data_IF_745067835110
#
_entry.id   IF_745067835110
#
_cell.length_a   1.000
_cell.length_b   1.000
_cell.length_c   1.000
_cell.angle_alpha   90.00
_cell.angle_beta   90.00
_cell.angle_gamma   90.00
#
_symmetry.space_group_name_H-M   'P 1'
#
loop_
_entity.id
_entity.type
_entity.pdbx_description
1 polymer ?
#
# COMPACT_ATOMS: atom_id res chain seq x y z
N UNK A 1 -17.82 7.83 -2.02
CA UNK A 1 -17.10 7.65 -2.86
C UNK A 1 -16.34 6.21 -3.47
N UNK A 2 -16.22 5.99 -4.52
CA UNK A 2 -15.99 4.72 -5.12
C UNK A 2 -14.26 5.09 -5.00
N UNK A 3 -14.00 3.58 -4.04
CA UNK A 3 -12.54 3.73 -3.71
C UNK A 3 -11.83 3.44 -5.55
N UNK A 4 -10.38 4.12 -5.77
CA UNK A 4 -9.82 3.73 -6.89
C UNK A 4 -8.26 3.52 -6.56
N UNK A 5 -7.86 2.48 -7.22
CA UNK A 5 -6.78 1.61 -7.13
C UNK A 5 -5.94 2.31 -8.68
N UNK A 6 -5.19 2.95 -8.35
CA UNK A 6 -4.19 3.25 -9.54
C UNK A 6 -2.86 2.67 -9.39
N UNK A 7 -2.75 2.02 -10.26
CA UNK A 7 -1.01 0.59 -10.80
C UNK A 7 -1.21 0.10 -12.28
N UNK A 8 -0.47 -1.12 -12.27
CA UNK A 8 -0.02 -1.60 -13.70
C UNK A 8 -1.43 -2.99 -13.30
N UNK A 9 -1.99 -3.33 -13.97
CA UNK A 9 -3.09 -4.33 -14.50
C UNK A 9 -3.08 -5.79 -13.15
N UNK A 10 -1.36 -6.30 -13.07
CA UNK A 10 -1.32 -7.24 -12.40
C UNK A 10 -0.96 -6.77 -10.96
N UNK A 11 -1.02 -5.85 -10.70
CA UNK A 11 -0.11 -5.23 -9.45
C UNK A 11 -1.39 -4.74 -8.67
N UNK A 12 -2.51 -4.79 -9.69
CA UNK A 12 -3.65 -4.16 -8.72
C UNK A 12 -4.60 -5.35 -8.53
N UNK A 13 -4.64 -6.14 -9.14
CA UNK A 13 -5.12 -7.67 -8.76
C UNK A 13 -4.25 -7.97 -7.45
N UNK A 14 -3.27 -8.11 -7.46
CA UNK A 14 -2.47 -8.26 -5.97
C UNK A 14 -2.99 -7.54 -5.00
N UNK A 15 -3.01 -6.23 -5.02
CA UNK A 15 -3.93 -5.23 -3.46
C UNK A 15 -5.43 -5.53 -3.51
N UNK A 16 -6.36 -5.30 -4.69
CA UNK A 16 -7.69 -5.23 -4.51
C UNK A 16 -8.32 -6.07 -3.34
N UNK A 17 -7.70 -7.16 -3.18
CA UNK A 17 -8.28 -7.92 -2.04
C UNK A 17 -8.09 -7.32 -0.56
N UNK A 18 -7.48 -6.75 -0.59
CA UNK A 18 -6.81 -6.28 0.77
C UNK A 18 -8.01 -5.34 1.78
N UNK A 19 -7.87 -5.32 2.69
CA UNK A 19 -9.44 -4.58 3.64
C UNK A 19 -9.36 -3.27 3.49
N UNK A 20 -9.39 -2.66 2.10
CA UNK A 20 -9.47 -0.99 2.40
C UNK A 20 -10.30 -0.17 2.99
N UNK A 21 -11.24 -1.05 3.28
CA UNK A 21 -12.45 -0.18 3.97
C UNK A 21 -12.22 -0.13 6.14
N UNK A 22 -10.95 -0.85 6.02
CA UNK A 22 -10.51 -0.59 7.25
C UNK A 22 -8.84 0.13 7.25
N UNK A 23 -8.65 0.98 8.82
CA UNK A 23 -8.24 1.76 8.98
C UNK A 23 -7.04 0.52 9.08
N UNK A 24 -6.04 1.57 8.68
CA UNK A 24 -4.26 0.37 8.52
C UNK A 24 -3.65 -0.17 10.07
N UNK A 25 -4.26 0.60 11.21
CA UNK A 25 -3.92 0.33 12.48
C UNK A 25 -4.49 -0.79 12.92
N UNK A 26 -6.10 -0.99 12.11
CA UNK A 26 -6.57 -2.29 12.71
C UNK A 26 -6.56 -3.37 11.71
N UNK A 27 -5.77 -3.34 10.53
CA UNK A 27 -4.89 -4.81 10.09
C UNK A 27 -4.33 -5.45 10.71
N UNK A 28 -4.97 -7.14 10.53
CA UNK A 28 -3.79 -7.96 11.43
C UNK A 28 -2.24 -7.72 11.05
N UNK A 29 -1.90 -7.87 11.67
CA UNK A 29 -0.49 -7.91 12.21
C UNK A 29 0.17 -9.54 11.76
N UNK A 30 1.28 -9.70 10.64
CA UNK A 30 1.85 -10.56 10.96
C UNK A 30 3.03 -11.31 11.63
N UNK A 31 2.87 -11.65 12.37
CA UNK A 31 4.26 -11.78 13.50
C UNK A 31 5.59 -12.17 12.85
N UNK A 32 5.69 -12.95 11.77
CA UNK A 32 6.37 -12.86 11.05
C UNK A 32 7.64 -11.71 10.23
N UNK A 33 6.82 -10.56 10.28
CA UNK A 33 6.68 -9.56 9.27
C UNK A 33 7.37 -8.18 10.51
N UNK A 34 6.77 -7.99 11.73
CA UNK A 34 6.71 -7.41 12.35
C UNK A 34 7.71 -7.07 13.07
N UNK A 35 9.13 -7.38 12.91
CA UNK A 35 10.75 -7.17 13.51
C UNK A 35 10.89 -5.84 13.28
N UNK A 36 10.70 -5.54 11.51
CA UNK A 36 11.65 -4.39 11.29
C UNK A 36 11.10 -3.27 11.17
N UNK A 37 9.60 -2.96 12.07
CA UNK A 37 9.16 -1.65 12.62
C UNK A 37 10.31 -0.62 13.35
N UNK A 38 10.52 0.04 11.86
CA UNK A 38 11.38 1.50 12.33
C UNK A 38 10.62 2.39 13.15
N UNK A 39 11.18 3.66 13.52
CA UNK A 39 10.17 4.54 13.85
C UNK A 39 9.92 5.43 12.89
N UNK A 40 8.54 5.55 11.98
CA UNK A 40 8.17 6.23 11.26
C UNK A 40 6.32 7.04 11.65
N UNK A 41 6.59 7.92 11.39
CA UNK A 41 5.53 9.17 11.35
C UNK A 41 4.08 8.57 10.97
N UNK A 42 4.30 7.37 9.78
CA UNK A 42 3.55 6.34 9.10
C UNK A 42 3.12 5.54 9.02
N UNK A 43 1.91 4.83 9.47
CA UNK A 43 1.59 3.78 9.59
C UNK A 43 2.13 2.75 8.38
N UNK A 44 2.68 2.30 8.81
CA UNK A 44 3.41 0.92 7.71
C UNK A 44 2.81 -0.58 7.85
N UNK A 45 2.25 -1.17 6.99
CA UNK A 45 2.00 -2.65 7.28
C UNK A 45 2.75 -3.59 6.30
N UNK A 46 3.25 -4.60 6.40
CA UNK A 46 3.91 -5.36 5.73
C UNK A 46 2.77 -6.76 5.42
N UNK A 47 2.79 -7.19 4.29
CA UNK A 47 1.42 -7.64 3.58
C UNK A 47 1.57 -8.93 2.59
N UNK A 48 1.67 -9.81 2.41
CA UNK A 48 1.68 -11.13 1.95
C UNK A 48 0.80 -10.74 0.48
N UNK A 49 1.33 -10.77 -0.91
CA UNK A 49 0.48 -11.06 -2.09
C UNK A 49 -0.74 -11.64 -2.14
N UNK A 50 -0.88 -13.04 -1.20
CA UNK A 50 -1.66 -14.08 -1.18
C UNK A 50 -1.29 -14.55 0.05
N UNK A 51 -1.90 -15.72 0.24
CA UNK A 51 -2.09 -16.60 1.50
C UNK A 51 -1.57 -17.38 1.23
N UNK A 52 -0.26 -17.38 0.29
CA UNK A 52 1.00 -18.37 0.29
C UNK A 52 2.01 -17.75 0.98
N UNK A 53 2.74 -18.16 2.32
CA UNK A 53 3.70 -17.42 2.75
C UNK A 53 4.76 -17.47 2.06
N UNK A 54 4.75 -17.64 0.94
CA UNK A 54 5.98 -17.40 0.18
C UNK A 54 5.81 -16.41 -0.66
N UNK A 55 4.74 -16.01 -0.89
CA UNK A 55 4.50 -15.26 -2.18
C UNK A 55 5.08 -13.49 -1.49
N UNK A 56 5.05 -12.60 -2.65
CA UNK A 56 5.62 -11.66 -2.51
C UNK A 56 5.00 -10.56 -1.11
N UNK A 57 6.08 -9.82 -0.84
CA UNK A 57 5.75 -9.31 0.27
C UNK A 57 5.73 -7.78 0.32
N UNK A 58 4.59 -7.08 0.06
CA UNK A 58 4.18 -5.33 -0.09
C UNK A 58 4.35 -4.79 1.32
N UNK A 59 4.37 -3.46 1.35
CA UNK A 59 4.64 -2.65 2.24
C UNK A 59 3.32 -1.51 2.08
N UNK A 60 2.69 -1.40 2.85
CA UNK A 60 1.45 -0.54 2.45
C UNK A 60 1.84 0.26 3.53
N UNK A 61 1.53 1.77 3.08
CA UNK A 61 1.42 2.97 4.18
C UNK A 61 0.82 3.86 3.88
N UNK A 62 0.04 4.67 4.78
CA UNK A 62 -1.28 5.52 4.85
C UNK A 62 -0.55 7.03 4.86
N UNK A 63 -1.20 7.84 4.07
CA UNK A 63 -0.67 8.91 3.80
C UNK A 63 -1.26 9.73 3.04
N UNK A 64 -1.03 11.36 2.79
CA UNK A 64 -2.14 12.21 1.76
C UNK A 64 -1.88 11.73 0.66
N UNK A 65 -3.15 11.88 -0.36
CA UNK A 65 -3.00 11.41 -1.58
C UNK A 65 -2.16 12.55 -2.20
N UNK A 66 -1.65 13.63 -2.37
CA UNK A 66 -0.68 14.19 -3.25
C UNK A 66 0.93 13.32 -2.40
N UNK A 67 1.01 13.06 -1.38
CA UNK A 67 2.42 12.95 -1.19
C UNK A 67 2.37 11.10 -2.23
N UNK A 68 1.32 10.29 -1.73
CA UNK A 68 1.25 9.00 -2.47
C UNK A 68 1.34 9.09 -3.87
N UNK A 69 0.89 10.07 -4.23
CA UNK A 69 1.11 10.17 -5.87
C UNK A 69 2.34 10.37 -6.13
N UNK A 70 2.96 11.81 -5.77
CA UNK A 70 4.22 11.83 -6.01
C UNK A 70 5.05 11.14 -5.93
N UNK A 71 5.10 9.90 -4.62
CA UNK A 71 5.51 9.00 -4.27
C UNK A 71 5.67 8.04 -5.27
N UNK A 72 4.58 7.74 -5.63
CA UNK A 72 4.37 6.77 -7.01
C UNK A 72 4.90 6.90 -8.06
N UNK A 73 5.16 7.97 -8.82
CA UNK A 73 5.03 8.78 -9.56
C UNK A 73 6.90 9.31 -9.75
N UNK A 74 7.71 9.07 -8.81
CA UNK A 74 8.72 9.12 -8.38
C UNK A 74 10.03 7.80 -8.52
N UNK A 75 8.70 6.67 -8.04
CA UNK A 75 9.06 5.62 -7.92
C UNK A 75 8.98 5.06 -9.35
N UNK A 76 7.96 5.18 -10.07
CA UNK A 76 7.80 4.80 -10.98
C UNK A 76 9.13 5.14 -12.46
N UNK A 77 9.43 6.33 -11.91
CA UNK A 77 10.36 7.49 -13.06
C UNK A 77 11.68 6.97 -12.75
N UNK A 78 12.05 6.19 -11.48
CA UNK A 78 13.45 5.59 -11.22
C UNK A 78 13.53 4.16 -11.49
N UNK A 79 12.31 3.69 -11.32
CA UNK A 79 12.53 2.29 -12.30
C UNK A 79 12.52 2.27 -13.73
N UNK A 80 12.33 3.15 -14.23
CA UNK A 80 12.21 3.33 -16.03
C UNK A 80 13.71 3.65 -16.23
N UNK A 81 14.40 4.34 -15.33
CA UNK A 81 15.56 4.62 -15.51
C UNK A 81 16.98 3.13 -15.26
N UNK A 82 16.02 2.34 -14.56
CA UNK A 82 16.72 1.67 -13.88
C UNK A 82 17.96 1.47 -13.05
N UNK A 83 17.70 2.51 -11.95
CA UNK A 83 18.35 3.26 -10.89
C UNK A 83 17.31 1.92 -9.43
N UNK A 84 18.11 1.72 -8.78
CA UNK A 84 18.00 0.51 -7.97
C UNK A 84 16.89 1.49 -6.69
N UNK A 85 15.75 0.81 -6.55
CA UNK A 85 14.52 1.15 -5.84
C UNK A 85 13.47 0.51 -5.13
N UNK A 86 12.36 0.76 -4.56
CA UNK A 86 11.42 -0.21 -4.41
C UNK A 86 10.69 -0.31 -5.38
N UNK A 87 9.77 -1.37 -5.51
CA UNK A 87 8.84 -1.37 -6.39
C UNK A 87 7.96 -0.53 -6.20
N UNK A 88 7.21 0.58 -7.16
CA UNK A 88 5.53 0.94 -6.82
C UNK A 88 4.69 0.06 -7.07
N UNK A 89 4.01 -0.19 -6.40
CA UNK A 89 2.92 -0.82 -6.93
C UNK A 89 1.46 -0.71 -7.02
N UNK A 90 0.96 0.37 -6.10
CA UNK A 90 -0.49 1.09 -6.45
C UNK A 90 -0.30 2.03 -5.33
N UNK A 91 -1.12 3.24 -5.85
CA UNK A 91 -2.12 4.25 -5.10
C UNK A 91 -3.29 3.93 -4.32
N UNK A 92 -3.76 3.81 -3.52
CA UNK A 92 -5.32 3.92 -3.40
C UNK A 92 -5.84 4.88 -2.44
N UNK A 93 -7.23 5.37 -3.43
CA UNK A 93 -7.39 6.58 -2.92
C UNK A 93 -9.41 6.38 -2.67
N UNK A 94 -9.83 7.32 -2.62
CA UNK A 94 -11.15 6.89 -2.42
C UNK A 94 -11.60 5.95 -1.26
N UNK A 95 -11.02 5.60 -0.14
CA UNK A 95 -11.63 4.76 1.22
C UNK A 95 -12.32 5.04 1.81
N UNK A 96 -13.09 4.56 2.11
CA UNK A 96 -13.91 5.39 3.46
C UNK A 96 -14.33 3.13 4.21
N UNK A 97 -14.81 4.23 5.27
CA UNK A 97 -14.72 2.81 6.31
C UNK A 97 -16.13 2.48 6.67
N UNK A 98 -16.59 1.48 7.04
CA UNK A 98 -17.92 0.44 7.15
C UNK A 98 -18.93 1.91 7.86
N UNK A 99 -18.44 2.71 8.31
CA UNK A 99 -19.57 3.99 8.71
C UNK A 99 -19.57 4.90 7.83
N UNK A 100 -18.79 4.84 6.28
CA UNK A 100 -19.07 6.03 5.54
C UNK A 100 -18.01 6.74 6.33
N UNK A 101 -16.88 6.91 6.90
CA UNK A 101 -15.74 7.81 6.82
C UNK A 101 -14.48 7.77 6.21
N UNK A 102 -14.11 8.69 5.68
CA UNK A 102 -12.98 8.92 5.27
C UNK A 102 -11.64 8.11 5.67
N UNK A 103 -10.96 7.65 4.58
CA UNK A 103 -10.08 7.19 5.54
C UNK A 103 -8.61 7.57 4.66
N UNK A 104 -7.70 7.33 5.09
CA UNK A 104 -6.56 7.81 4.33
C UNK A 104 -6.28 7.62 2.93
N UNK A 105 -5.60 7.81 2.23
CA UNK A 105 -4.86 7.38 0.61
C UNK A 105 -3.77 6.46 1.72
N UNK A 106 -3.74 5.44 0.75
CA UNK A 106 -2.10 4.27 0.76
C UNK A 106 -1.49 3.81 -0.14
N UNK A 107 -0.28 3.94 -0.30
CA UNK A 107 0.43 3.42 -1.14
C UNK A 107 1.12 2.40 -0.87
N UNK A 108 1.49 1.28 -1.66
CA UNK A 108 1.80 0.05 -1.80
C UNK A 108 3.15 -0.30 -2.67
N UNK A 109 4.23 -0.31 -1.83
CA UNK A 109 5.72 -0.45 -2.59
C UNK A 109 5.66 -2.32 -2.13
#
# INVERSE_FOLDING_TARGET
>A
MALRITGLGEEIASVSGLPWQISLEEWPEDPSLTEKRGISRHIVRLVHSTDDPDSEVYAVKETVSEFANREYQALRELAHLGAPSVEPIAVIEGRTDEFGGELPCALAT
#
